data_IF_583869733403
#
_entry.id   IF_583869733403
#
_cell.length_a   1.000
_cell.length_b   1.000
_cell.length_c   1.000
_cell.angle_alpha   90.00
_cell.angle_beta   90.00
_cell.angle_gamma   90.00
#
_symmetry.space_group_name_H-M   'P 1'
#
loop_
_entity.id
_entity.type
_entity.pdbx_description
1 polymer ?
#
# COMPACT_ATOMS: atom_id res chain seq x y z
N UNK A 1 -9.17 -35.05 -5.16
CA UNK A 1 -9.30 -34.28 -6.58
C UNK A 1 -9.45 -32.71 -6.99
N UNK A 2 -8.53 -32.36 -6.97
CA UNK A 2 -8.70 -30.85 -6.78
C UNK A 2 -9.06 -30.22 -7.52
N UNK A 3 -9.89 -29.78 -7.46
CA UNK A 3 -11.34 -28.77 -8.42
C UNK A 3 -10.50 -27.73 -8.93
N UNK A 4 -9.73 -27.39 -10.12
CA UNK A 4 -9.11 -26.63 -10.53
C UNK A 4 -9.99 -25.53 -11.12
N UNK A 5 -11.04 -25.85 -11.19
CA UNK A 5 -12.19 -24.68 -12.03
C UNK A 5 -12.60 -24.12 -11.22
N UNK A 6 -12.76 -24.45 -9.28
CA UNK A 6 -13.42 -24.02 -8.53
C UNK A 6 -12.45 -22.74 -7.41
N UNK A 7 -13.18 -21.30 -7.82
CA UNK A 7 -12.34 -20.50 -7.02
C UNK A 7 -12.54 -20.65 -5.46
N UNK A 8 -13.28 -21.51 -5.19
CA UNK A 8 -13.44 -22.01 -3.61
C UNK A 8 -12.32 -22.70 -3.29
N UNK A 9 -12.18 -23.85 -4.23
CA UNK A 9 -11.12 -24.97 -4.06
C UNK A 9 -10.00 -24.31 -3.99
N UNK A 10 -9.38 -23.13 -5.14
CA UNK A 10 -8.40 -22.72 -5.20
C UNK A 10 -7.47 -22.33 -3.83
N UNK A 11 -9.10 -21.30 -3.65
CA UNK A 11 -8.68 -20.20 -2.37
C UNK A 11 -7.90 -21.13 -1.12
N UNK A 12 -9.17 -22.38 -0.63
CA UNK A 12 -9.09 -23.58 0.07
C UNK A 12 -7.42 -24.35 0.13
N UNK A 13 -7.38 -25.01 -0.93
CA UNK A 13 -5.38 -25.18 -1.04
C UNK A 13 -4.64 -24.51 -0.89
N UNK A 14 -4.21 -23.02 -1.46
CA UNK A 14 -3.83 -21.49 -1.00
C UNK A 14 -3.91 -21.22 0.58
N UNK A 15 -4.83 -21.37 1.42
CA UNK A 15 -4.74 -20.94 2.86
C UNK A 15 -4.42 -21.95 3.58
N UNK A 16 -4.40 -23.62 3.14
CA UNK A 16 -4.07 -25.03 4.05
C UNK A 16 -2.49 -24.26 3.63
N UNK A 17 -1.71 -24.46 2.21
CA UNK A 17 -0.46 -24.38 2.48
C UNK A 17 0.16 -23.17 3.15
N UNK A 18 -0.70 -21.75 2.57
CA UNK A 18 0.00 -20.96 3.91
C UNK A 18 0.19 -20.91 5.68
N UNK A 19 -0.80 -21.96 6.20
CA UNK A 19 -1.47 -22.29 7.38
C UNK A 19 -0.25 -23.54 7.87
N UNK A 20 0.64 -24.30 6.70
CA UNK A 20 1.51 -24.97 7.13
C UNK A 20 2.21 -24.54 7.25
N UNK A 21 2.72 -23.20 6.32
CA UNK A 21 3.85 -22.33 6.50
C UNK A 21 3.94 -21.42 8.09
N UNK A 22 2.85 -21.57 8.33
CA UNK A 22 2.65 -20.63 9.53
C UNK A 22 3.33 -21.43 10.57
N UNK A 23 2.17 -22.32 10.56
CA UNK A 23 2.41 -23.67 11.91
C UNK A 23 3.61 -23.93 12.07
N UNK A 24 4.56 -24.21 10.78
CA UNK A 24 6.19 -24.39 11.09
C UNK A 24 6.68 -23.40 11.57
N UNK A 25 6.39 -22.35 12.17
CA UNK A 25 6.72 -21.25 12.53
C UNK A 25 7.48 -19.88 11.99
N UNK A 26 7.27 -19.72 10.85
CA UNK A 26 7.57 -18.68 9.75
C UNK A 26 6.77 -17.81 9.53
N UNK A 27 7.51 -16.61 9.42
CA UNK A 27 6.73 -15.41 9.07
C UNK A 27 6.64 -15.45 7.71
N UNK A 28 5.04 -14.67 7.55
CA UNK A 28 4.87 -14.79 6.23
C UNK A 28 4.17 -13.54 5.28
N UNK A 29 5.10 -12.84 4.12
CA UNK A 29 5.12 -11.35 3.25
C UNK A 29 4.22 -11.97 2.39
N UNK A 30 3.52 -11.55 2.24
CA UNK A 30 2.77 -11.19 0.65
C UNK A 30 2.64 -10.44 0.09
N UNK A 31 3.27 -10.51 -1.57
CA UNK A 31 2.79 -9.44 -2.46
C UNK A 31 1.62 -9.50 -2.97
N UNK A 32 1.03 -8.72 -3.57
CA UNK A 32 -0.08 -8.13 -4.09
C UNK A 32 -1.25 -9.13 -3.40
N UNK A 33 -1.40 -9.06 -2.55
CA UNK A 33 -2.11 -10.12 -1.53
C UNK A 33 -3.80 -10.48 -2.25
N UNK A 34 -4.09 -11.15 -2.40
CA UNK A 34 -6.11 -11.41 -2.35
C UNK A 34 -6.28 -11.18 -1.05
N UNK A 35 -7.38 -11.41 -0.90
CA UNK A 35 -8.03 -11.48 0.78
C UNK A 35 -7.88 -12.86 1.31
N UNK A 36 -7.57 -13.69 0.83
CA UNK A 36 -7.35 -15.00 1.20
C UNK A 36 -6.27 -15.23 2.05
N UNK A 37 -5.23 -14.66 0.83
CA UNK A 37 -4.03 -14.50 1.48
C UNK A 37 -3.60 -13.56 2.62
N UNK A 38 -4.07 -12.78 2.38
CA UNK A 38 -3.89 -11.17 3.14
C UNK A 38 -4.11 -11.55 4.63
N UNK A 39 -5.49 -12.42 4.86
CA UNK A 39 -5.63 -12.75 5.98
C UNK A 39 -4.73 -13.61 6.72
N UNK A 40 -3.62 -14.44 6.31
CA UNK A 40 -2.79 -15.51 6.34
C UNK A 40 -1.60 -14.50 6.42
N UNK A 41 -0.92 -13.57 6.19
CA UNK A 41 0.09 -12.59 6.12
C UNK A 41 0.56 -12.14 7.19
N UNK A 42 1.60 -11.65 8.17
CA UNK A 42 1.76 -11.50 8.95
C UNK A 42 2.42 -9.55 8.65
N UNK A 43 2.28 -9.58 7.27
CA UNK A 43 2.80 -8.21 6.38
C UNK A 43 2.22 -8.50 4.75
N UNK A 44 1.49 -7.50 4.29
CA UNK A 44 1.42 -7.24 2.95
C UNK A 44 2.00 -6.24 2.21
N UNK A 45 2.79 -6.79 1.26
CA UNK A 45 3.44 -5.49 0.04
C UNK A 45 2.98 -5.65 -0.59
N UNK A 46 3.44 -4.19 -1.47
CA UNK A 46 2.88 -3.97 -3.15
C UNK A 46 1.28 -3.81 -2.87
N UNK A 47 1.00 -3.26 -1.81
CA UNK A 47 -0.78 -2.78 -1.25
C UNK A 47 -1.40 -1.45 -2.73
N UNK A 48 -1.98 -2.02 -3.56
CA UNK A 48 -2.69 -1.13 -4.33
C UNK A 48 -3.58 -0.07 -3.69
N UNK A 49 -2.53 1.55 -3.43
CA UNK A 49 -3.10 3.16 -2.53
C UNK A 49 -3.56 3.69 -3.49
N UNK A 50 -3.63 3.27 -5.07
CA UNK A 50 -3.97 4.32 -6.32
C UNK A 50 -5.07 3.41 -6.84
N UNK A 51 -6.41 3.93 -6.73
CA UNK A 51 -7.30 2.71 -7.91
C UNK A 51 -7.46 3.64 -9.28
N UNK A 52 -6.99 2.07 -10.29
CA UNK A 52 -7.46 2.67 -11.48
C UNK A 52 -8.79 2.82 -11.71
N UNK A 53 -9.34 3.88 -11.37
CA UNK A 53 -10.68 4.33 -12.03
C UNK A 53 -11.52 4.00 -13.20
N UNK A 54 -12.06 2.42 -13.14
CA UNK A 54 -12.65 1.72 -14.44
C UNK A 54 -13.67 3.20 -14.79
N UNK A 55 -14.18 2.74 -15.76
CA UNK A 55 -15.26 3.54 -16.61
C UNK A 55 -16.83 3.79 -15.91
N UNK A 56 -16.49 2.51 -14.48
CA UNK A 56 -17.62 1.48 -13.88
C UNK A 56 -17.99 2.61 -12.70
N UNK A 57 -16.86 3.39 -11.88
CA UNK A 57 -16.76 4.19 -10.66
C UNK A 57 -16.81 5.72 -10.79
N UNK A 58 -17.65 6.23 -10.19
CA UNK A 58 -17.54 8.07 -10.06
C UNK A 58 -16.20 8.20 -8.73
N UNK A 59 -16.04 7.21 -8.56
CA UNK A 59 -14.81 7.72 -7.11
C UNK A 59 -14.58 6.75 -6.60
N UNK A 60 -13.15 6.96 -6.44
CA UNK A 60 -11.77 6.07 -5.91
C UNK A 60 -12.56 5.84 -4.46
N UNK A 61 -12.29 4.87 -4.07
CA UNK A 61 -11.80 5.03 -2.32
C UNK A 61 -10.53 3.41 -2.20
N UNK A 62 -10.20 3.79 -0.79
CA UNK A 62 -8.87 2.71 -0.71
C UNK A 62 -9.49 1.53 -0.30
N UNK A 63 -10.27 0.84 -0.67
CA UNK A 63 -10.96 -0.55 -0.44
C UNK A 63 -10.22 -1.20 0.39
N UNK A 64 -9.18 -1.65 -0.80
CA UNK A 64 -8.02 -2.57 0.00
C UNK A 64 -7.72 -2.41 1.35
N UNK A 65 -7.55 -1.16 1.78
CA UNK A 65 -6.77 -0.28 3.26
C UNK A 65 -8.38 -0.70 3.85
N UNK A 66 -9.50 -0.14 3.74
CA UNK A 66 -10.51 -0.16 4.43
C UNK A 66 -11.11 -1.38 5.19
N UNK A 67 -10.95 -2.65 4.30
CA UNK A 67 -10.63 -4.04 4.99
C UNK A 67 -9.87 -4.40 5.58
N UNK A 68 -8.65 -4.04 5.53
CA UNK A 68 -7.10 -4.92 5.98
C UNK A 68 -6.08 -3.67 6.79
N UNK A 69 -7.02 -2.63 6.94
CA UNK A 69 -6.14 -1.68 8.33
C UNK A 69 -6.45 -2.22 9.45
N UNK A 70 -5.51 -2.26 10.30
CA UNK A 70 -5.67 -2.54 11.46
C UNK A 70 -5.57 -4.31 12.06
N UNK A 71 -5.72 -5.11 10.43
CA UNK A 71 -5.33 -7.04 10.92
C UNK A 71 -4.03 -7.10 10.05
N UNK A 72 -3.62 -6.46 9.40
CA UNK A 72 -2.39 -6.50 8.71
C UNK A 72 -1.79 -5.30 8.66
N UNK A 73 -0.21 -5.38 9.17
CA UNK A 73 0.51 -4.50 8.15
C UNK A 73 0.59 -4.52 6.64
N UNK A 74 0.55 -3.29 6.31
CA UNK A 74 0.48 -2.88 4.63
C UNK A 74 1.81 -2.03 4.41
N UNK A 75 2.40 -2.17 2.95
CA UNK A 75 3.35 -1.35 2.31
C UNK A 75 2.64 -1.01 1.32
N UNK A 76 2.77 0.44 0.52
CA UNK A 76 2.39 0.64 -0.43
C UNK A 76 2.92 -0.37 -1.84
N UNK A 77 2.58 -0.04 -3.02
CA UNK A 77 3.61 -0.01 -4.18
C UNK A 77 5.09 0.83 -3.96
N UNK A 78 6.10 0.03 -4.92
CA UNK A 78 7.18 0.85 -4.29
C UNK A 78 7.21 2.08 -5.33
N UNK A 79 7.29 3.60 -4.57
CA UNK A 79 6.92 4.69 -4.85
C UNK A 79 8.38 5.38 -5.67
N UNK A 80 9.58 4.78 -5.28
CA UNK A 80 10.63 5.17 -6.55
C UNK A 80 10.36 4.61 -7.85
N UNK A 81 9.48 3.51 -8.02
CA UNK A 81 9.70 2.60 -9.44
C UNK A 81 8.15 3.77 -9.72
N UNK A 82 7.18 4.58 -9.38
CA UNK A 82 6.01 5.01 -10.09
C UNK A 82 6.81 6.32 -11.15
N UNK A 83 5.53 6.39 -12.12
CA UNK A 83 5.71 7.91 -12.71
C UNK A 83 5.11 8.80 -12.04
N UNK A 84 4.88 8.29 -10.86
CA UNK A 84 3.50 9.55 -10.13
C UNK A 84 3.97 9.15 -8.49
N UNK A 85 5.48 9.31 -7.78
CA UNK A 85 5.69 9.15 -6.82
C UNK A 85 4.78 9.43 -5.63
N UNK A 86 4.37 11.13 -6.24
CA UNK A 86 3.50 11.33 -5.31
C UNK A 86 2.20 11.63 -4.87
N UNK A 87 1.40 10.52 -6.09
CA UNK A 87 -0.18 10.13 -5.76
C UNK A 87 -0.01 8.58 -4.85
N UNK A 88 1.33 7.98 -5.06
CA UNK A 88 1.16 7.00 -4.53
C UNK A 88 1.44 6.92 -2.98
N UNK A 89 2.21 8.51 -2.36
CA UNK A 89 2.72 8.64 -0.74
C UNK A 89 1.28 8.95 -0.86
N UNK A 90 -0.03 9.86 -1.55
CA UNK A 90 -0.86 10.74 -0.67
C UNK A 90 -1.69 9.48 -0.56
N UNK A 91 -2.13 8.44 -1.91
CA UNK A 91 -2.74 7.52 -1.66
C UNK A 91 -2.38 6.32 0.00
N UNK A 92 -0.86 6.27 0.18
CA UNK A 92 -0.65 5.22 1.19
C UNK A 92 -1.03 6.08 2.50
N UNK A 93 -1.34 7.82 2.71
CA UNK A 93 -1.18 8.24 3.81
C UNK A 93 -2.93 7.85 3.76
N UNK A 94 -3.63 8.49 2.55
CA UNK A 94 -5.27 8.00 2.79
C UNK A 94 -5.57 6.76 3.65
N UNK A 95 -4.77 5.70 3.15
CA UNK A 95 -4.88 4.17 3.25
C UNK A 95 -4.60 4.21 4.50
N UNK A 96 -3.61 4.60 5.25
CA UNK A 96 -2.67 4.36 6.58
C UNK A 96 -2.12 3.53 5.99
N UNK A 97 -1.66 3.00 5.00
CA UNK A 97 -0.40 2.35 4.37
C UNK A 97 1.10 2.47 4.18
N UNK A 98 2.00 1.75 5.01
CA UNK A 98 3.18 1.74 5.05
C UNK A 98 3.72 2.57 3.85
N UNK A 99 4.79 3.06 3.73
CA UNK A 99 5.62 3.56 2.59
C UNK A 99 6.58 1.89 2.17
N UNK A 100 6.67 2.05 0.73
CA UNK A 100 7.65 1.15 0.05
C UNK A 100 8.82 2.05 -0.68
N UNK A 101 9.97 1.43 -0.79
CA UNK A 101 10.29 1.52 -1.62
C UNK A 101 11.27 0.70 -2.17
N UNK A 102 12.30 0.45 -3.52
CA UNK A 102 12.92 -0.60 -4.17
C UNK A 102 14.23 0.02 -4.25
N UNK A 103 15.45 -1.17 -3.64
CA UNK A 103 16.60 -0.19 -3.69
C UNK A 103 17.74 -1.17 -3.95
N UNK A 104 18.42 -1.18 -4.96
CA UNK A 104 19.78 -1.80 -5.47
C UNK A 104 21.24 -0.93 -4.68
N UNK A 105 22.20 -1.67 -4.47
CA UNK A 105 23.27 -1.36 -3.85
C UNK A 105 23.90 -0.45 -4.47
N UNK A 106 24.45 -1.22 -5.60
CA UNK A 106 25.39 -0.22 -6.37
C UNK A 106 24.90 -0.22 -8.10
N UNK A 107 25.51 0.78 -8.70
CA UNK A 107 24.95 0.59 -9.86
C UNK A 107 25.76 -0.60 -10.72
N UNK A 108 24.83 -1.35 -11.40
CA UNK A 108 25.06 -2.38 -12.72
C UNK A 108 24.96 -1.59 -13.89
N UNK A 109 25.45 -1.72 -15.14
CA UNK A 109 25.36 -1.37 -16.74
C UNK A 109 24.57 -2.70 -16.80
N UNK A 110 24.80 -4.13 -16.46
CA UNK A 110 24.08 -5.20 -16.61
C UNK A 110 22.37 -5.14 -16.82
N UNK A 111 22.06 -4.45 -15.86
CA UNK A 111 20.82 -4.27 -15.71
C UNK A 111 20.03 -3.55 -16.94
N UNK A 112 20.60 -2.91 -17.92
CA UNK A 112 20.08 -1.68 -18.61
C UNK A 112 19.27 -2.63 -19.74
N UNK A 113 20.94 -3.66 -20.17
CA UNK A 113 20.11 -4.58 -21.12
C UNK A 113 19.35 -6.13 -20.70
N UNK A 114 18.74 -5.83 -19.55
CA UNK A 114 18.07 -6.77 -19.11
C UNK A 114 16.83 -6.74 -19.12
N UNK A 115 16.07 -7.65 -18.71
CA UNK A 115 14.69 -7.83 -18.27
C UNK A 115 13.77 -6.31 -16.85
N UNK A 116 15.23 -6.16 -16.44
CA UNK A 116 14.82 -5.20 -15.28
C UNK A 116 15.77 -3.76 -15.40
N UNK A 117 15.41 -3.25 -16.61
CA UNK A 117 15.74 -1.74 -16.47
C UNK A 117 15.55 -0.83 -15.67
N UNK A 118 14.19 -0.94 -15.09
CA UNK A 118 14.31 0.00 -14.60
C UNK A 118 14.83 0.06 -12.49
N UNK A 119 14.97 -1.33 -12.39
CA UNK A 119 15.97 -1.11 -11.32
C UNK A 119 17.41 0.01 -11.26
N UNK A 120 17.62 0.07 -12.39
CA UNK A 120 18.99 0.94 -12.97
C UNK A 120 19.47 1.84 -12.15
N UNK A 121 17.74 2.74 -12.07
CA UNK A 121 17.59 4.34 -11.07
C UNK A 121 17.58 4.44 -10.04
N UNK A 122 17.54 2.74 -9.09
CA UNK A 122 16.88 2.91 -7.60
C UNK A 122 18.33 2.18 -6.79
N UNK A 123 19.37 3.09 -7.32
CA UNK A 123 20.86 3.05 -6.36
C UNK A 123 20.87 3.45 -4.64
N UNK A 124 20.72 3.03 -3.94
CA UNK A 124 20.51 3.25 -2.14
C UNK A 124 20.59 4.41 -2.01
N UNK A 125 22.44 4.71 -3.05
CA UNK A 125 22.61 5.97 -2.61
C UNK A 125 22.33 7.62 -2.86
N UNK A 126 21.32 7.12 -4.27
CA UNK A 126 20.45 8.09 -4.61
C UNK A 126 19.19 8.23 -4.40
N UNK A 127 18.52 7.51 -4.07
CA UNK A 127 16.82 7.48 -3.39
C UNK A 127 17.13 7.75 -1.70
N UNK A 128 18.36 7.86 -0.93
CA UNK A 128 18.16 7.44 0.56
C UNK A 128 17.72 9.19 1.11
N UNK A 129 18.06 10.30 0.60
CA UNK A 129 17.41 11.38 0.89
C UNK A 129 16.17 11.73 1.21
N UNK A 130 15.13 11.31 -0.33
CA UNK A 130 14.13 10.91 -0.14
C UNK A 130 13.71 10.04 0.65
N UNK A 131 13.93 8.78 0.89
CA UNK A 131 13.17 8.03 1.52
C UNK A 131 13.25 8.47 3.03
N UNK A 132 14.68 9.27 3.71
CA UNK A 132 14.62 9.72 4.79
C UNK A 132 13.46 11.23 5.11
N UNK A 133 13.31 11.92 4.41
CA UNK A 133 12.92 12.82 4.25
C UNK A 133 11.44 12.76 3.90
N UNK A 134 10.88 11.94 3.42
CA UNK A 134 9.78 11.06 3.27
C UNK A 134 9.35 10.75 4.71
N UNK A 135 10.07 9.67 5.09
CA UNK A 135 9.90 9.01 6.62
C UNK A 135 9.86 10.03 7.60
N UNK A 136 10.87 10.71 7.87
CA UNK A 136 10.65 12.26 9.10
C UNK A 136 9.42 12.94 8.73
N UNK A 137 8.72 13.23 7.83
CA UNK A 137 7.67 14.09 7.54
C UNK A 137 6.07 13.45 7.79
N UNK A 138 6.30 11.93 7.68
CA UNK A 138 4.95 11.27 7.75
C UNK A 138 5.33 10.08 9.44
N UNK A 139 6.22 10.12 10.24
CA UNK A 139 7.01 9.43 11.24
C UNK A 139 5.35 9.23 12.14
N UNK A 140 5.25 10.48 12.89
CA UNK A 140 3.82 10.63 13.77
C UNK A 140 2.58 10.67 13.31
N UNK A 141 2.88 10.81 12.30
CA UNK A 141 0.89 10.60 11.66
C UNK A 141 1.27 8.83 11.26
N UNK A 142 2.02 7.85 11.01
CA UNK A 142 1.91 6.75 11.25
C UNK A 142 1.77 6.01 12.50
N UNK A 143 2.72 6.92 13.76
CA UNK A 143 2.92 6.24 14.63
C UNK A 143 1.32 6.46 15.69
N UNK A 144 0.58 7.50 14.93
CA UNK A 144 -0.51 7.86 15.40
C UNK A 144 -1.72 7.30 15.55
N UNK A 145 -1.52 6.19 14.10
CA UNK A 145 -2.78 5.59 13.65
C UNK A 145 -2.31 3.71 13.41
N UNK A 146 -0.67 3.68 13.90
CA UNK A 146 -0.52 1.79 13.61
C UNK A 146 -1.56 0.88 13.80
N UNK A 147 -2.07 0.96 14.90
CA UNK A 147 -3.21 0.25 15.09
C UNK A 147 -4.96 0.57 14.63
N UNK A 148 -5.06 1.72 14.38
CA UNK A 148 -6.11 1.79 14.15
C UNK A 148 -6.90 1.44 12.78
N UNK A 149 -8.07 1.07 12.82
CA UNK A 149 -8.89 0.76 11.60
C UNK A 149 -9.56 1.92 10.98
N UNK A 150 -9.26 1.77 9.66
CA UNK A 150 -10.61 3.39 8.70
C UNK A 150 -11.95 2.77 9.02
N UNK A 151 -12.50 3.95 9.66
CA UNK A 151 -14.35 3.59 10.10
C UNK A 151 -14.84 4.08 8.61
N UNK A 152 -14.18 5.39 7.91
CA UNK A 152 -14.83 5.69 6.76
C UNK A 152 -14.03 6.21 6.01
N UNK A 153 -14.32 6.39 4.67
CA UNK A 153 -13.37 7.29 3.79
C UNK A 153 -14.47 8.16 2.91
N UNK A 154 -14.14 9.57 2.70
CA UNK A 154 -15.14 10.31 2.14
C UNK A 154 -14.67 11.22 1.19
N UNK A 155 -15.47 11.43 0.09
CA UNK A 155 -15.16 12.83 -0.63
C UNK A 155 -16.00 14.03 -0.17
N UNK A 156 -14.96 15.12 -0.07
CA UNK A 156 -15.40 16.23 0.66
C UNK A 156 -15.84 17.33 -0.54
N UNK A 157 -14.83 17.23 -1.73
CA UNK A 157 -14.94 17.75 -3.02
C UNK A 157 -14.10 17.46 -3.88
N UNK A 158 -13.84 17.55 -5.02
CA UNK A 158 -13.29 16.68 -5.82
C UNK A 158 -11.88 16.95 -6.13
N UNK A 159 -11.58 15.63 -5.48
CA UNK A 159 -9.94 15.65 -5.18
C UNK A 159 -9.03 15.31 -4.09
N UNK A 160 -10.51 15.90 -3.14
CA UNK A 160 -10.13 15.89 -1.75
C UNK A 160 -10.72 14.88 -0.94
N UNK A 161 -9.79 13.61 -0.57
CA UNK A 161 -10.30 12.93 0.74
C UNK A 161 -10.31 13.43 2.23
N UNK A 162 -11.25 12.37 3.05
CA UNK A 162 -11.26 12.27 4.23
C UNK A 162 -11.30 11.11 4.77
N UNK A 163 -10.51 10.41 5.58
CA UNK A 163 -10.36 9.52 6.45
C UNK A 163 -10.17 9.17 7.72
N UNK A 164 -10.99 8.65 8.22
CA UNK A 164 -11.65 8.72 9.58
C UNK A 164 -11.23 7.65 10.15
N UNK A 165 -10.49 7.41 11.35
CA UNK A 165 -10.02 5.90 12.21
C UNK A 165 -10.74 5.66 13.04
N UNK A 166 -10.39 4.90 13.86
CA UNK A 166 -11.14 4.51 15.12
C UNK A 166 -11.28 4.99 16.32
N UNK A 167 -9.38 5.64 16.08
CA UNK A 167 -8.94 5.96 17.42
C UNK A 167 -9.19 7.36 17.47
N UNK A 168 -9.99 8.19 16.53
CA UNK A 168 -10.35 8.97 16.37
C UNK A 168 -9.42 10.34 15.30
N UNK A 169 -8.56 9.53 14.57
CA UNK A 169 -7.94 10.50 13.98
C UNK A 169 -8.22 10.43 12.53
N UNK A 170 -8.44 11.81 11.90
CA UNK A 170 -9.05 12.56 10.76
C UNK A 170 -7.89 13.03 9.95
N UNK A 171 -8.06 12.25 8.45
CA UNK A 171 -6.75 12.85 7.81
C UNK A 171 -7.65 13.23 6.63
N UNK A 172 -7.09 14.30 6.07
CA UNK A 172 -7.30 15.30 4.74
C UNK A 172 -6.21 14.71 3.58
N UNK A 173 -6.79 14.34 2.51
CA UNK A 173 -6.04 13.76 1.64
C UNK A 173 -6.25 15.31 0.51
N UNK A 174 -5.24 15.99 -0.26
CA UNK A 174 -6.12 16.58 -1.13
C UNK A 174 -4.76 16.24 -2.57
N UNK A 175 -5.47 15.96 -3.13
CA UNK A 175 -5.06 15.24 -4.80
C UNK A 175 -4.61 16.33 -5.75
N UNK A 176 -5.34 17.67 -5.71
CA UNK A 176 -5.03 18.73 -6.67
C UNK A 176 -4.14 19.59 -6.20
N UNK A 177 -3.58 20.29 -7.52
CA UNK A 177 -2.55 20.96 -7.46
C UNK A 177 -2.44 22.45 -6.25
N UNK A 178 -3.77 22.43 -6.08
CA UNK A 178 -4.32 23.87 -5.78
C UNK A 178 -4.65 23.62 -4.32
N UNK A 179 -4.84 24.76 -3.20
CA UNK A 179 -5.19 24.56 -1.76
C UNK A 179 -6.56 24.10 -1.96
N UNK A 180 -6.54 23.26 -0.78
CA UNK A 180 -8.37 22.86 -0.82
C UNK A 180 -8.96 23.89 0.46
N UNK A 181 -10.16 23.83 1.00
CA UNK A 181 -10.31 24.26 2.26
C UNK A 181 -11.00 22.52 2.92
N UNK A 182 -10.84 22.44 4.37
CA UNK A 182 -11.41 21.37 4.88
C UNK A 182 -11.96 21.72 6.25
N UNK A 183 -12.59 21.14 6.77
CA UNK A 183 -13.43 21.30 7.84
C UNK A 183 -12.66 21.39 9.24
N UNK A 184 -11.06 21.07 9.33
CA UNK A 184 -10.09 21.26 10.12
C UNK A 184 -9.43 22.75 10.09
N UNK A 185 -9.58 23.32 8.84
CA UNK A 185 -8.88 24.85 8.60
C UNK A 185 -8.88 25.16 7.34
#
# INVERSE_FOLDING_TARGET
TLDYNSRLGFASAVTAALKQVKEGGQKLMATDANDYAAIMADLVDGTPVVSDSGYAFEEDVPFYSMVFKGYVPMTSESINLSIEPQRIILGAVEGGVGLSYTVINQWDNTLIDSVYPYFFGTVYSGVKADMHSTYEGLADYYASIKDAKIVSNTIISAGVHCTLFDNGVTVYVNYNSSAASTPAG
#
